data_IF_085246760199
#
_entry.id   IF_085246760199
#
_cell.length_a   1.000
_cell.length_b   1.000
_cell.length_c   1.000
_cell.angle_alpha   90.00
_cell.angle_beta   90.00
_cell.angle_gamma   90.00
#
_symmetry.space_group_name_H-M   'P 1'
#
loop_
_entity.id
_entity.type
_entity.pdbx_description
1 polymer ?
#
# COMPACT_ATOMS: atom_id res chain seq x y z
N UNK A 1 -6.33 -61.37 11.38
CA UNK A 1 -6.55 -60.42 12.42
C UNK A 1 -5.49 -60.12 13.48
N UNK A 2 -5.10 -58.61 12.64
CA UNK A 2 -3.76 -58.09 13.27
C UNK A 2 -4.60 -57.81 14.76
N UNK A 3 -3.92 -57.92 15.78
CA UNK A 3 -4.40 -57.06 17.13
C UNK A 3 -3.79 -55.67 17.01
N UNK A 4 -4.45 -54.37 17.23
CA UNK A 4 -4.11 -53.01 17.77
C UNK A 4 -3.66 -52.69 18.80
N UNK A 5 -2.67 -52.57 19.20
CA UNK A 5 -2.26 -52.66 20.66
C UNK A 5 -2.53 -50.72 20.83
N UNK A 6 -3.17 -50.57 22.05
CA UNK A 6 -3.85 -49.61 22.28
C UNK A 6 -2.42 -48.26 23.00
N UNK A 7 -2.52 -47.03 22.88
CA UNK A 7 -1.07 -46.45 23.12
C UNK A 7 -1.84 -45.90 24.64
N UNK A 8 -0.81 -46.71 25.29
CA UNK A 8 -0.40 -46.24 27.07
C UNK A 8 -0.41 -44.78 27.14
N UNK A 9 -1.29 -43.92 28.05
CA UNK A 9 -1.59 -42.53 28.37
C UNK A 9 -2.60 -42.54 29.48
N UNK A 10 -2.21 -42.08 30.54
CA UNK A 10 -3.43 -42.24 31.40
C UNK A 10 -4.75 -40.71 31.71
N UNK A 11 -4.69 -40.55 30.45
CA UNK A 11 -6.13 -39.19 30.12
C UNK A 11 -7.05 -40.05 29.09
N UNK A 12 -7.58 -41.08 29.47
CA UNK A 12 -8.74 -41.30 28.63
C UNK A 12 -9.76 -39.65 28.14
N UNK A 13 -10.03 -39.60 27.37
CA UNK A 13 -10.98 -38.90 26.39
C UNK A 13 -11.97 -39.99 26.24
N UNK A 14 -13.36 -39.03 25.83
CA UNK A 14 -14.64 -39.87 26.07
C UNK A 14 -14.13 -40.14 24.69
N UNK A 15 -13.84 -39.71 23.44
CA UNK A 15 -13.16 -39.76 22.42
C UNK A 15 -12.45 -41.51 22.13
N UNK A 16 -11.75 -41.94 23.17
CA UNK A 16 -11.41 -43.32 24.30
C UNK A 16 -12.20 -44.32 23.47
N UNK A 17 -13.64 -43.91 24.47
CA UNK A 17 -14.37 -44.83 24.77
C UNK A 17 -15.50 -45.14 23.66
N UNK A 18 -15.20 -44.35 22.33
CA UNK A 18 -16.08 -44.42 21.35
C UNK A 18 -15.29 -45.52 20.08
N UNK A 19 -15.91 -47.06 19.95
CA UNK A 19 -15.41 -48.23 18.68
C UNK A 19 -15.29 -46.62 17.72
N UNK A 20 -13.92 -47.22 17.06
CA UNK A 20 -13.55 -46.47 15.87
C UNK A 20 -13.73 -47.24 14.67
N UNK A 21 -14.07 -46.32 13.51
CA UNK A 21 -14.64 -46.99 11.78
C UNK A 21 -13.51 -46.54 11.21
N UNK A 22 -13.39 -47.64 10.20
CA UNK A 22 -12.80 -47.34 8.68
C UNK A 22 -12.71 -45.95 8.20
N UNK A 23 -13.54 -44.71 8.26
CA UNK A 23 -13.97 -42.98 8.11
C UNK A 23 -13.29 -42.26 8.97
N UNK A 24 -12.97 -42.71 10.20
CA UNK A 24 -12.60 -42.43 11.57
C UNK A 24 -11.26 -42.34 10.75
N UNK A 25 -10.02 -43.43 10.04
CA UNK A 25 -9.02 -43.40 10.04
C UNK A 25 -8.65 -42.65 8.49
N UNK A 26 -10.04 -42.09 7.89
CA UNK A 26 -9.55 -41.54 6.67
C UNK A 26 -9.46 -39.71 6.87
N UNK A 27 -10.02 -39.55 8.01
CA UNK A 27 -10.30 -38.30 8.55
C UNK A 27 -9.09 -37.66 9.43
N UNK A 28 -9.49 -38.76 10.43
CA UNK A 28 -8.22 -38.60 12.04
C UNK A 28 -7.22 -39.54 12.29
N UNK A 29 -6.34 -39.86 11.01
CA UNK A 29 -5.35 -40.80 11.17
C UNK A 29 -4.33 -40.85 12.63
N UNK A 30 -4.20 -41.99 12.56
CA UNK A 30 -3.50 -41.90 14.08
C UNK A 30 -2.31 -41.74 14.26
N UNK A 31 -1.61 -41.52 12.49
CA UNK A 31 0.01 -40.91 12.11
C UNK A 31 -0.32 -39.35 12.05
N UNK A 32 -1.40 -38.77 11.94
CA UNK A 32 -1.75 -37.24 11.86
C UNK A 32 -0.45 -36.71 12.56
N UNK A 33 0.30 -35.80 11.50
CA UNK A 33 1.49 -35.14 11.59
C UNK A 33 0.92 -33.83 12.89
N UNK A 34 -0.44 -33.39 12.40
CA UNK A 34 -0.60 -31.89 12.39
C UNK A 34 -1.77 -32.46 13.15
N UNK A 35 -2.04 -31.45 14.94
CA UNK A 35 -3.11 -31.21 15.31
C UNK A 35 -3.75 -29.90 15.82
N UNK A 36 -4.86 -29.73 15.73
CA UNK A 36 -5.13 -28.43 15.88
C UNK A 36 -5.23 -27.62 17.47
N UNK A 37 -4.77 -29.21 18.31
CA UNK A 37 -4.54 -28.69 19.65
C UNK A 37 -3.48 -28.40 20.14
N UNK A 38 -2.29 -28.98 19.65
CA UNK A 38 -1.11 -28.99 19.89
C UNK A 38 -0.68 -27.24 19.36
N UNK A 39 0.29 -26.59 19.67
CA UNK A 39 0.93 -25.49 19.34
C UNK A 39 1.87 -25.62 18.15
N UNK A 40 1.58 -25.04 17.24
CA UNK A 40 2.34 -25.08 15.79
C UNK A 40 4.02 -24.63 16.08
N UNK A 41 4.85 -24.92 16.00
CA UNK A 41 5.72 -24.58 16.30
C UNK A 41 6.55 -23.05 15.12
N UNK A 42 5.76 -23.46 14.44
CA UNK A 42 6.30 -22.33 13.52
C UNK A 42 5.26 -20.99 14.29
N UNK A 43 4.33 -21.23 15.04
CA UNK A 43 3.62 -19.98 15.36
C UNK A 43 4.73 -18.97 16.56
N UNK A 44 6.02 -19.21 16.79
CA UNK A 44 6.65 -18.38 17.86
C UNK A 44 6.80 -17.25 16.79
N UNK A 45 5.80 -16.27 16.94
CA UNK A 45 5.95 -14.88 17.08
C UNK A 45 7.56 -13.96 17.70
N UNK A 46 8.04 -12.86 17.00
CA UNK A 46 8.92 -12.15 17.46
C UNK A 46 8.31 -11.15 17.58
N UNK A 47 8.47 -10.60 19.04
CA UNK A 47 7.36 -8.99 19.11
C UNK A 47 8.63 -7.71 18.14
N UNK A 48 7.72 -6.91 17.21
CA UNK A 48 8.25 -6.01 16.62
C UNK A 48 7.00 -5.03 16.81
N UNK A 49 7.39 -3.90 16.67
CA UNK A 49 6.46 -2.44 16.57
C UNK A 49 6.47 -1.85 15.44
N UNK A 50 6.10 -1.84 13.96
CA UNK A 50 5.52 -1.24 12.96
C UNK A 50 5.52 0.63 13.51
N UNK A 51 6.34 1.39 13.16
CA UNK A 51 5.98 2.87 12.85
C UNK A 51 6.08 3.79 11.87
N UNK A 52 5.19 4.41 11.50
CA UNK A 52 5.17 5.18 10.27
C UNK A 52 6.20 6.01 10.93
N UNK A 53 6.43 7.10 9.71
CA UNK A 53 8.18 8.27 9.50
C UNK A 53 8.02 8.72 8.54
N UNK A 54 7.99 10.37 8.86
CA UNK A 54 8.12 11.11 7.24
C UNK A 54 9.35 11.40 7.32
N UNK A 55 9.62 11.25 5.97
CA UNK A 55 11.19 11.55 5.38
C UNK A 55 11.42 12.98 4.64
N UNK A 56 11.83 14.18 4.32
CA UNK A 56 12.25 15.01 4.06
C UNK A 56 12.84 15.07 2.52
N UNK A 57 12.48 15.36 1.73
CA UNK A 57 12.78 15.10 0.12
C UNK A 57 14.18 16.06 -0.09
N UNK A 58 14.83 15.77 -0.90
CA UNK A 58 15.91 16.48 -1.61
C UNK A 58 15.30 17.20 -2.90
N UNK A 59 16.13 18.28 -3.50
CA UNK A 59 16.06 18.36 -5.08
C UNK A 59 14.37 18.43 -5.55
N UNK A 60 14.49 19.41 -6.87
CA UNK A 60 12.92 19.93 -7.46
C UNK A 60 11.97 18.91 -7.51
N UNK A 61 10.76 18.90 -6.55
CA UNK A 61 9.68 17.93 -6.67
C UNK A 61 8.50 18.78 -7.82
N UNK A 62 8.62 19.36 -9.06
CA UNK A 62 7.64 19.93 -10.05
C UNK A 62 7.90 18.34 -11.04
N UNK A 63 6.77 18.87 -11.75
CA UNK A 63 6.57 17.98 -13.14
C UNK A 63 7.73 17.52 -13.92
N UNK A 64 8.32 16.56 -14.35
CA UNK A 64 8.88 15.92 -15.51
C UNK A 64 10.46 15.59 -14.35
N UNK A 65 10.43 16.54 -13.28
CA UNK A 65 11.41 16.30 -12.65
C UNK A 65 11.94 15.33 -11.34
N UNK A 66 13.10 14.81 -10.92
CA UNK A 66 13.41 13.75 -9.90
C UNK A 66 13.68 14.61 -8.73
N UNK A 67 13.87 13.62 -7.89
CA UNK A 67 13.88 14.54 -6.36
C UNK A 67 14.31 12.84 -5.58
N UNK A 68 14.62 13.37 -4.26
CA UNK A 68 15.39 11.96 -3.33
C UNK A 68 15.04 11.93 -2.02
N UNK A 69 14.97 10.76 -1.43
CA UNK A 69 14.78 10.71 0.12
C UNK A 69 16.00 9.89 0.57
N UNK A 70 16.08 10.65 1.02
CA UNK A 70 17.91 9.69 1.94
C UNK A 70 17.16 8.87 3.22
N UNK A 71 17.15 7.77 3.08
CA UNK A 71 16.75 6.44 4.26
C UNK A 71 17.90 6.34 5.44
N UNK A 72 17.90 7.08 6.84
CA UNK A 72 19.00 6.15 7.61
C UNK A 72 18.17 5.81 8.72
N UNK A 73 18.66 4.16 9.13
CA UNK A 73 18.33 3.24 9.73
C UNK A 73 17.94 3.88 11.33
N UNK A 74 18.82 4.90 11.77
CA UNK A 74 18.89 5.49 12.93
C UNK A 74 17.66 6.32 13.16
N UNK A 75 16.70 7.06 11.98
CA UNK A 75 15.36 7.87 11.71
C UNK A 75 14.59 6.05 11.77
N UNK A 76 14.48 5.37 10.81
CA UNK A 76 13.48 4.44 10.10
C UNK A 76 13.24 3.06 11.23
N UNK A 77 14.58 3.02 12.31
CA UNK A 77 14.56 1.56 12.44
C UNK A 77 15.35 0.62 11.72
N UNK A 78 15.40 -0.64 12.26
CA UNK A 78 16.11 -1.82 11.97
C UNK A 78 15.64 -2.45 10.33
N UNK A 79 14.05 -2.37 10.18
CA UNK A 79 13.88 -2.75 8.87
C UNK A 79 12.50 -1.83 8.29
N UNK A 80 13.14 -1.92 7.01
CA UNK A 80 11.86 -0.74 6.20
C UNK A 80 11.18 -1.98 5.65
N UNK A 81 9.71 -1.58 5.96
CA UNK A 81 8.42 -2.70 5.52
C UNK A 81 7.48 -2.57 4.35
N UNK A 82 7.30 -1.34 4.27
CA UNK A 82 6.96 -0.27 3.06
C UNK A 82 7.22 0.87 2.99
N UNK A 83 6.54 1.48 1.88
CA UNK A 83 7.47 3.27 1.38
C UNK A 83 5.97 3.76 0.57
N UNK A 84 5.47 5.05 1.49
CA UNK A 84 3.92 5.61 0.64
C UNK A 84 5.00 7.17 0.29
N UNK A 85 4.58 7.60 -0.76
CA UNK A 85 4.90 8.81 -1.36
C UNK A 85 3.83 9.73 -1.32
N UNK A 86 3.69 10.99 -0.01
CA UNK A 86 2.39 11.73 0.20
C UNK A 86 2.45 12.95 -0.78
N UNK A 87 1.85 12.85 -1.15
CA UNK A 87 1.75 14.46 -1.95
C UNK A 87 0.43 15.44 -1.88
N UNK A 88 0.95 16.24 -1.72
CA UNK A 88 0.00 17.62 -2.11
C UNK A 88 -0.20 18.54 -2.96
N UNK A 89 -1.78 18.43 -3.35
CA UNK A 89 -2.27 19.22 -4.52
C UNK A 89 -2.21 20.62 -4.47
N UNK A 90 -1.67 21.23 -5.15
CA UNK A 90 -1.89 22.84 -5.18
C UNK A 90 -2.70 23.33 -6.43
N UNK A 91 -4.03 23.72 -5.86
CA UNK A 91 -4.70 24.63 -6.94
C UNK A 91 -3.90 25.41 -8.35
N UNK A 92 -4.96 25.72 -9.17
CA UNK A 92 -4.50 27.04 -9.79
C UNK A 92 -4.78 28.02 -9.82
N UNK A 93 -5.80 27.96 -8.82
CA UNK A 93 -6.72 29.10 -8.02
C UNK A 93 -5.92 29.72 -7.18
N UNK A 94 -6.48 31.19 -6.29
CA UNK A 94 -5.98 31.34 -5.44
C UNK A 94 -6.92 30.85 -4.41
N UNK A 95 -5.92 30.75 -2.92
CA UNK A 95 -6.44 30.20 -1.89
C UNK A 95 -8.13 30.86 -1.67
N UNK A 96 -8.16 31.74 -1.54
CA UNK A 96 -9.60 33.36 -1.46
C UNK A 96 -10.63 32.49 -2.35
N UNK A 97 -10.40 32.31 -3.39
CA UNK A 97 -11.09 31.61 -4.58
C UNK A 97 -11.38 30.23 -4.11
N UNK A 98 -10.36 29.66 -4.06
CA UNK A 98 -10.83 28.10 -3.39
C UNK A 98 -11.92 28.19 -2.46
N UNK A 99 -11.57 28.84 -1.23
CA UNK A 99 -12.38 28.64 -0.57
C UNK A 99 -13.60 29.24 -0.52
N UNK A 100 -13.98 30.08 -0.99
CA UNK A 100 -15.31 31.06 -2.23
C UNK A 100 -15.73 30.18 -2.23
N UNK A 101 -15.59 28.85 -3.58
CA UNK A 101 -15.87 27.75 -4.65
C UNK A 101 -16.51 26.98 -3.77
N UNK A 102 -15.59 26.66 -2.37
CA UNK A 102 -16.14 25.31 -1.77
C UNK A 102 -16.95 25.90 -0.68
N UNK A 103 -17.40 26.99 -0.35
CA UNK A 103 -18.78 27.86 0.40
C UNK A 103 -19.27 27.96 -1.13
N UNK A 104 -19.41 27.44 -2.13
CA UNK A 104 -20.08 27.57 -3.20
C UNK A 104 -20.96 29.40 -3.26
N UNK A 105 -19.94 30.09 -3.01
CA UNK A 105 -20.54 31.61 -2.96
C UNK A 105 -19.75 32.09 -4.64
N UNK A 106 -18.81 31.57 -4.92
CA UNK A 106 -18.47 31.16 -6.25
C UNK A 106 -19.14 30.14 -6.90
N UNK A 107 -19.45 30.58 -8.63
CA UNK A 107 -19.69 29.40 -9.20
C UNK A 107 -19.21 29.90 -10.22
N UNK A 108 -18.52 28.52 -11.06
CA UNK A 108 -18.10 28.30 -12.57
C UNK A 108 -19.66 28.81 -13.43
N UNK A 109 -19.20 29.83 -14.20
CA UNK A 109 -20.35 30.40 -15.83
C UNK A 109 -20.29 29.27 -16.58
N UNK A 110 -19.51 28.71 -16.92
CA UNK A 110 -19.23 27.35 -17.83
C UNK A 110 -18.74 26.18 -17.32
N UNK A 111 -19.58 25.76 -16.70
CA UNK A 111 -18.88 24.43 -15.96
C UNK A 111 -18.43 23.74 -16.72
N UNK A 112 -18.85 23.68 -17.65
CA UNK A 112 -18.12 22.15 -18.77
C UNK A 112 -16.36 22.61 -19.59
N UNK A 113 -15.93 24.67 -19.03
CA UNK A 113 -14.70 24.63 -18.83
C UNK A 113 -14.26 24.87 -17.46
N UNK A 114 -14.68 24.51 -16.58
CA UNK A 114 -14.27 24.21 -15.50
C UNK A 114 -12.85 23.26 -15.52
N UNK A 115 -11.79 23.67 -14.81
CA UNK A 115 -10.58 22.86 -15.09
C UNK A 115 -10.55 22.08 -13.73
N UNK A 116 -10.12 20.83 -13.57
CA UNK A 116 -10.18 19.96 -12.90
C UNK A 116 -9.02 18.77 -12.69
N UNK A 117 -8.54 18.44 -11.55
CA UNK A 117 -6.95 17.34 -11.83
C UNK A 117 -7.86 16.32 -12.89
N UNK A 118 -6.94 15.77 -13.40
CA UNK A 118 -7.45 14.51 -14.02
C UNK A 118 -7.54 12.98 -12.99
N UNK A 119 -8.36 12.69 -13.25
CA UNK A 119 -9.11 11.06 -12.23
C UNK A 119 -7.67 10.37 -12.30
N UNK A 120 -7.31 9.54 -10.99
CA UNK A 120 -6.33 8.64 -10.51
C UNK A 120 -5.18 9.74 -10.83
N UNK A 121 -4.88 11.13 -10.07
CA UNK A 121 -3.63 11.79 -10.50
C UNK A 121 -2.26 10.87 -9.66
N UNK A 122 -2.78 10.27 -8.89
CA UNK A 122 -1.55 9.58 -7.91
C UNK A 122 -1.04 8.65 -8.98
N UNK A 123 -1.47 7.73 -9.91
CA UNK A 123 -1.38 6.91 -10.61
C UNK A 123 -0.64 7.45 -12.04
N UNK A 124 -0.92 9.02 -12.28
CA UNK A 124 -0.58 9.21 -13.56
C UNK A 124 0.82 10.23 -13.46
N UNK A 125 1.31 11.04 -12.27
CA UNK A 125 2.03 11.55 -11.72
C UNK A 125 3.47 10.96 -11.90
N UNK A 126 3.54 9.16 -11.20
CA UNK A 126 4.38 8.30 -10.76
C UNK A 126 5.06 8.19 -12.20
N UNK A 127 6.00 8.37 -12.40
CA UNK A 127 6.69 7.81 -13.51
C UNK A 127 7.30 6.48 -12.92
N UNK A 128 8.46 6.81 -12.50
CA UNK A 128 9.62 5.42 -11.75
C UNK A 128 9.54 6.19 -10.39
N UNK A 129 10.28 4.87 -10.13
CA UNK A 129 11.07 4.62 -8.59
C UNK A 129 12.13 3.84 -8.52
N UNK A 130 13.03 4.75 -7.95
CA UNK A 130 14.45 3.85 -7.85
C UNK A 130 14.89 3.22 -6.62
N UNK A 131 15.00 2.69 -6.51
CA UNK A 131 15.65 2.35 -4.54
C UNK A 131 17.20 2.11 -4.90
N UNK A 132 18.21 3.17 -4.47
CA UNK A 132 19.74 2.96 -4.82
C UNK A 132 20.48 2.51 -3.12
N UNK A 133 21.17 1.55 -3.29
CA UNK A 133 22.45 1.40 -2.28
C UNK A 133 23.69 1.44 -2.68
N UNK A 134 24.26 2.31 -1.69
CA UNK A 134 25.85 2.37 -2.19
C UNK A 134 25.52 2.71 -3.22
N UNK A 135 25.03 3.77 -3.97
CA UNK A 135 25.14 4.21 -5.38
C UNK A 135 25.15 3.57 -6.33
N UNK A 136 24.71 2.02 -6.01
CA UNK A 136 23.96 0.96 -6.60
C UNK A 136 22.73 0.90 -6.95
N UNK A 137 21.64 1.37 -7.93
CA UNK A 137 20.40 1.05 -8.24
C UNK A 137 20.23 -0.32 -8.14
N UNK A 138 19.54 -0.99 -6.79
CA UNK A 138 18.87 -1.98 -6.83
C UNK A 138 17.70 -2.39 -7.50
N UNK A 139 16.67 -1.74 -6.93
CA UNK A 139 15.59 -2.01 -8.08
C UNK A 139 14.76 -0.46 -8.61
N UNK A 140 14.57 -0.83 -9.76
CA UNK A 140 13.39 0.44 -10.36
C UNK A 140 12.02 -0.31 -10.54
N UNK A 141 11.16 0.69 -10.71
CA UNK A 141 9.63 0.35 -10.33
C UNK A 141 8.87 1.71 -11.52
N UNK A 142 8.60 0.92 -12.66
CA UNK A 142 7.84 2.01 -13.28
C UNK A 142 6.16 2.26 -12.53
N UNK A 143 5.23 3.11 -12.79
CA UNK A 143 5.05 4.04 -12.59
C UNK A 143 3.39 3.28 -13.00
N UNK A 144 3.40 1.99 -13.70
CA UNK A 144 2.47 1.61 -14.37
C UNK A 144 2.32 0.42 -13.51
N UNK A 145 3.62 -0.46 -13.23
CA UNK A 145 3.44 -1.35 -12.06
C UNK A 145 2.90 -0.91 -10.34
N UNK A 146 3.39 0.55 -10.18
CA UNK A 146 2.73 1.06 -9.39
C UNK A 146 1.13 1.85 -9.14
N UNK A 147 1.00 1.39 -10.14
CA UNK A 147 -0.21 1.88 -10.56
C UNK A 147 -1.42 0.28 -9.98
N UNK A 148 -0.87 -0.88 -11.05
CA UNK A 148 -1.38 -2.04 -11.21
C UNK A 148 -1.50 -2.41 -9.65
N UNK A 149 -0.06 -2.58 -8.67
CA UNK A 149 -0.09 -2.55 -7.25
C UNK A 149 -1.11 -2.07 -6.41
N UNK A 150 -1.07 -0.97 -6.62
CA UNK A 150 -1.96 0.08 -5.72
C UNK A 150 -3.47 -0.37 -6.12
N UNK A 151 -3.93 -0.72 -7.25
CA UNK A 151 -5.73 -1.22 -7.33
C UNK A 151 -5.54 -3.01 -6.79
N UNK A 152 -4.31 -3.81 -7.21
CA UNK A 152 -4.23 -5.30 -7.01
C UNK A 152 -4.42 -5.45 -5.34
N UNK A 153 -3.08 -4.64 -5.07
CA UNK A 153 -2.58 -4.90 -3.64
C UNK A 153 -3.63 -4.78 -2.42
N UNK A 154 -4.42 -4.25 -2.60
CA UNK A 154 -5.61 -3.86 -1.06
C UNK A 154 -6.06 -5.08 -1.34
N UNK A 155 -6.77 -5.85 -0.11
CA UNK A 155 -7.75 -6.37 0.12
C UNK A 155 -9.13 -6.05 0.67
N UNK A 156 -9.83 -6.44 0.69
CA UNK A 156 -11.35 -6.37 1.21
C UNK A 156 -11.30 -5.42 2.17
N UNK A 157 -10.60 -5.14 3.45
CA UNK A 157 -10.77 -4.29 4.04
C UNK A 157 -9.71 -3.39 3.93
N UNK A 158 -8.65 -2.93 2.72
CA UNK A 158 -8.13 -1.73 2.64
C UNK A 158 -8.44 -1.21 1.32
N UNK A 159 -9.15 -1.82 0.96
CA UNK A 159 -9.68 -0.98 -0.38
C UNK A 159 -10.68 0.59 -0.35
N UNK A 160 -11.39 1.09 0.14
CA UNK A 160 -12.07 2.27 0.35
C UNK A 160 -10.92 3.23 0.46
N UNK A 161 -9.51 3.24 1.37
CA UNK A 161 -8.40 3.73 1.49
C UNK A 161 -7.93 3.60 0.16
N UNK A 162 -6.42 3.19 0.63
CA UNK A 162 -5.58 2.71 -0.42
C UNK A 162 -5.80 2.75 -2.00
N UNK A 163 -6.64 2.11 -2.20
CA UNK A 163 -7.35 1.53 -3.43
C UNK A 163 -8.34 2.50 -4.33
N UNK A 164 -8.64 3.51 -3.67
CA UNK A 164 -9.91 4.54 -3.93
C UNK A 164 -9.27 6.30 -4.02
N UNK A 165 -9.42 6.83 -2.50
CA UNK A 165 -9.54 8.17 -2.45
C UNK A 165 -7.76 8.01 -1.99
N UNK A 166 -6.98 7.38 -1.78
CA UNK A 166 -5.62 7.76 -1.32
C UNK A 166 -4.99 8.06 -2.73
N UNK A 167 -5.15 7.39 -4.23
CA UNK A 167 -5.13 7.84 -5.54
C UNK A 167 -5.98 8.38 -6.48
N UNK A 168 -6.79 9.08 -5.41
CA UNK A 168 -7.77 10.28 -6.32
C UNK A 168 -8.77 9.82 -7.38
N UNK A 169 -8.87 8.27 -7.05
CA UNK A 169 -9.66 7.84 -8.43
C UNK A 169 -11.15 8.22 -7.73
N UNK A 170 -12.12 8.28 -8.78
CA UNK A 170 -13.22 8.45 -8.56
C UNK A 170 -13.98 7.49 -9.35
N UNK A 171 -15.31 6.80 -9.37
CA UNK A 171 -16.07 6.21 -10.65
C UNK A 171 -16.95 7.52 -11.81
N UNK A 172 -16.81 7.00 -12.91
CA UNK A 172 -17.15 7.52 -14.00
C UNK A 172 -18.18 8.45 -13.51
N UNK A 173 -19.45 7.85 -12.88
CA UNK A 173 -20.72 8.32 -12.76
C UNK A 173 -20.63 9.85 -11.87
N UNK A 174 -19.68 9.42 -11.11
CA UNK A 174 -18.86 10.87 -9.76
C UNK A 174 -18.36 11.79 -10.33
N UNK A 175 -17.51 11.42 -11.83
CA UNK A 175 -16.95 12.15 -12.82
C UNK A 175 -17.79 13.14 -13.29
N UNK A 176 -18.51 12.34 -13.84
CA UNK A 176 -19.66 13.16 -15.13
C UNK A 176 -20.61 13.75 -14.16
N UNK A 177 -20.84 13.77 -12.66
CA UNK A 177 -21.84 14.86 -11.70
C UNK A 177 -20.90 15.24 -10.66
N UNK A 178 -19.37 15.60 -11.23
CA UNK A 178 -18.20 15.90 -10.25
C UNK A 178 -18.49 17.17 -9.94
N UNK A 179 -19.00 17.71 -8.36
CA UNK A 179 -19.52 19.08 -7.91
C UNK A 179 -18.36 19.90 -8.11
N UNK A 180 -18.70 21.17 -8.92
CA UNK A 180 -18.26 22.06 -8.95
C UNK A 180 -16.99 23.04 -8.03
N UNK A 181 -17.50 22.89 -6.56
CA UNK A 181 -17.18 23.30 -5.71
C UNK A 181 -16.17 22.44 -5.02
N UNK A 182 -15.70 21.51 -5.71
CA UNK A 182 -14.71 20.41 -5.09
C UNK A 182 -13.76 20.52 -5.89
N UNK A 183 -12.23 21.07 -6.01
CA UNK A 183 -11.33 21.36 -6.49
C UNK A 183 -10.25 20.47 -6.84
N UNK A 184 -10.23 19.37 -5.63
CA UNK A 184 -9.10 18.31 -5.58
C UNK A 184 -9.93 17.18 -5.68
N UNK A 185 -9.22 15.94 -6.18
CA UNK A 185 -9.65 14.56 -6.49
C UNK A 185 -10.18 14.42 -5.00
N UNK A 186 -9.34 14.51 -3.96
CA UNK A 186 -9.24 14.12 -2.47
C UNK A 186 -9.97 14.96 -1.83
N UNK A 187 -10.69 14.25 -0.66
CA UNK A 187 -11.28 15.56 0.66
C UNK A 187 -10.10 16.57 0.80
N UNK A 188 -8.86 15.89 1.44
CA UNK A 188 -7.67 17.12 2.19
C UNK A 188 -6.74 17.72 1.19
N UNK A 189 -6.99 17.23 -0.53
CA UNK A 189 -5.72 17.31 -1.69
C UNK A 189 -4.62 16.53 -1.72
N UNK A 190 -4.44 15.56 -0.32
CA UNK A 190 -3.43 14.57 -0.23
C UNK A 190 -3.56 13.65 -1.39
N UNK A 191 -2.85 12.86 -1.82
CA UNK A 191 -2.89 11.80 -2.83
C UNK A 191 -1.53 11.23 -1.82
N UNK A 192 -1.89 9.90 -1.67
CA UNK A 192 -0.95 8.80 -1.32
C UNK A 192 -0.63 7.68 -2.68
N UNK A 193 1.06 7.98 -3.33
CA UNK A 193 1.35 6.96 -4.14
C UNK A 193 1.92 5.43 -3.26
N UNK A 194 1.57 4.20 -3.15
CA UNK A 194 2.09 3.18 -2.30
C UNK A 194 3.66 3.10 -3.60
N UNK A 195 4.74 2.86 -3.10
CA UNK A 195 6.11 2.37 -3.67
C UNK A 195 6.71 1.16 -3.93
N UNK A 196 5.84 0.15 -4.73
CA UNK A 196 5.81 -1.60 -4.72
C UNK A 196 7.03 -1.98 -4.94
N UNK A 197 8.72 -1.53 -3.91
CA UNK A 197 9.51 -2.17 -3.82
C UNK A 197 9.33 -3.38 -3.07
N UNK A 198 10.74 -4.42 -3.39
CA UNK A 198 10.51 -5.63 -3.13
C UNK A 198 9.91 -5.92 -1.69
N UNK A 199 10.38 -4.91 -0.81
CA UNK A 199 9.98 -5.13 0.79
C UNK A 199 8.46 -4.98 1.04
N UNK A 200 7.91 -3.85 -0.08
CA UNK A 200 6.13 -4.03 0.25
C UNK A 200 5.27 -4.88 -0.31
N UNK A 201 6.27 -5.45 -1.43
CA UNK A 201 5.05 -6.46 -2.43
C UNK A 201 4.69 -7.86 -1.50
N UNK A 202 5.71 -8.44 -0.26
CA UNK A 202 4.92 -9.71 0.36
C UNK A 202 5.24 -8.69 1.89
N UNK A 203 3.64 -8.97 2.02
CA UNK A 203 2.97 -8.22 3.69
C UNK A 203 3.98 -9.33 4.77
N UNK A 204 4.61 -8.23 5.32
CA UNK A 204 5.39 -8.45 6.71
C UNK A 204 6.65 -9.83 6.25
N UNK A 205 7.30 -9.81 5.56
CA UNK A 205 7.71 -11.05 5.32
C UNK A 205 9.34 -10.22 4.73
N UNK A 206 9.30 -9.56 3.34
CA UNK A 206 10.69 -9.34 3.08
C UNK A 206 10.98 -8.08 3.35
N UNK A 207 11.21 -7.50 4.47
CA UNK A 207 11.83 -6.15 5.19
C UNK A 207 13.14 -5.72 5.01
N UNK A 208 13.54 -4.64 4.24
CA UNK A 208 14.61 -4.62 3.94
C UNK A 208 15.61 -4.32 5.44
N UNK A 209 16.57 -5.17 5.44
CA UNK A 209 17.65 -4.67 6.80
C UNK A 209 18.51 -3.25 7.04
N UNK A 210 17.71 -2.48 7.42
CA UNK A 210 18.62 -1.13 7.20
C UNK A 210 19.74 -1.43 8.08
N UNK A 211 19.67 -2.12 9.45
CA UNK A 211 21.03 -2.12 10.35
C UNK A 211 22.00 -2.88 9.51
N UNK A 212 21.55 -3.65 8.78
CA UNK A 212 22.82 -4.50 7.75
C UNK A 212 23.43 -3.98 6.74
N UNK A 213 22.90 -2.59 6.63
CA UNK A 213 23.25 -1.86 5.42
C UNK A 213 24.09 -0.13 5.65
N UNK A 214 24.91 -0.18 4.95
CA UNK A 214 25.95 1.18 5.70
C UNK A 214 25.25 2.19 5.49
N UNK A 215 25.29 2.89 6.98
CA UNK A 215 24.23 4.21 7.20
C UNK A 215 24.33 5.14 6.00
N UNK A 216 23.32 5.91 6.04
CA UNK A 216 23.09 6.99 5.09
C UNK A 216 23.43 6.79 3.17
N UNK A 217 23.71 5.24 3.07
CA UNK A 217 23.84 4.99 1.56
C UNK A 217 22.58 4.43 1.04
N UNK A 218 21.41 4.32 1.51
CA UNK A 218 19.94 4.04 0.94
C UNK A 218 19.24 4.98 0.38
N UNK A 219 19.13 4.79 -0.84
CA UNK A 219 18.39 6.41 -1.58
C UNK A 219 17.00 5.75 -2.46
N UNK A 220 15.91 6.72 -1.90
CA UNK A 220 14.33 6.21 -3.00
C UNK A 220 14.43 7.63 -4.13
N UNK A 221 14.67 7.27 -4.87
CA UNK A 221 15.03 8.41 -6.22
C UNK A 221 13.27 8.35 -6.81
N UNK A 222 12.32 9.62 -6.85
CA UNK A 222 11.47 9.51 -7.50
C UNK A 222 11.26 10.49 -8.33
N UNK A 223 10.53 10.04 -9.89
CA UNK A 223 10.73 10.86 -10.84
C UNK A 223 9.10 11.02 -11.08
N UNK A 224 8.73 11.82 -11.53
CA UNK A 224 7.35 12.47 -12.13
C UNK A 224 7.14 12.68 -13.65
N UNK A 225 6.02 12.20 -13.92
CA UNK A 225 5.36 12.22 -15.43
C UNK A 225 5.48 14.22 -15.91
N UNK A 226 6.04 14.69 -17.18
CA UNK A 226 6.37 15.81 -17.43
C UNK A 226 4.59 16.66 -17.88
N UNK A 227 3.65 15.93 -17.84
CA UNK A 227 2.48 16.21 -18.45
C UNK A 227 1.35 15.31 -17.74
N UNK A 228 0.38 15.91 -16.45
CA UNK A 228 -0.76 15.79 -15.97
C UNK A 228 -1.58 16.60 -15.83
N UNK A 229 -1.26 17.69 -16.06
CA UNK A 229 -2.60 18.44 -16.35
C UNK A 229 -3.29 18.80 -17.70
N UNK A 230 -3.44 17.74 -18.45
CA UNK A 230 -4.52 18.13 -19.61
C UNK A 230 -6.03 18.19 -19.43
N UNK A 231 -6.86 19.11 -19.62
CA UNK A 231 -8.00 19.52 -19.87
C UNK A 231 -8.53 18.64 -19.99
N UNK A 232 -9.21 17.40 -19.64
CA UNK A 232 -10.38 16.77 -20.00
C UNK A 232 -11.59 17.66 -20.68
N UNK A 233 -11.11 17.14 -22.15
CA UNK A 233 -12.58 17.88 -22.64
C UNK A 233 -13.96 17.24 -22.33
N UNK A 234 -14.81 18.43 -22.35
CA UNK A 234 -16.11 17.85 -22.38
C UNK A 234 -16.85 16.78 -23.23
N UNK A 235 -17.21 15.91 -23.00
CA UNK A 235 -17.84 14.93 -24.26
C UNK A 235 -19.56 15.93 -23.98
#
# INVERSE_FOLDING_TARGET
>A
MASFQRPSGDITTLLDLADRDAQDNAYFPLNAKQSWFARSPDRRTMPYTPVLQDFQYRGPAGFGQRFTFDIASQTCGDLLLGAVLQLQLTSWLDLTSVLNLQSQTYQYQTPSQAWYYTNAMGQILLKQVELEIDGTTIEMVDGDLATTFSVLYPDLNTQVGPGVDHLGIAPLSQILNWPQYRVFPTESGFLHCLLPLFFQRTRMKEGLPLVAIKEGTVRLHITYHHQSCEQIPPV
#
